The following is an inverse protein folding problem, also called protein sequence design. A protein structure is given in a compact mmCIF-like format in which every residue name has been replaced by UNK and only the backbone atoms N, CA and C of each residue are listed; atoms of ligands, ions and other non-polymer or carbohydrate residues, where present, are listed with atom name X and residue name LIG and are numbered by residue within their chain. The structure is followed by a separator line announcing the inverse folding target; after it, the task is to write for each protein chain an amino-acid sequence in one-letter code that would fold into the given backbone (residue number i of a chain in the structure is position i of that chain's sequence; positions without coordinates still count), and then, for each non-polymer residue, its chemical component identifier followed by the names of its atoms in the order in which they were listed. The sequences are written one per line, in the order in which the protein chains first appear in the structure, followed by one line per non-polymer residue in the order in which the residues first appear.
data_IF_253297177370
#
_entry.id   IF_253297177370
#
_cell.length_a   1.000
_cell.length_b   1.000
_cell.length_c   1.000
_cell.angle_alpha   90.00
_cell.angle_beta   90.00
_cell.angle_gamma   90.00
#
_symmetry.space_group_name_H-M   'P 1'
#
loop_
_entity.id
_entity.type
_entity.pdbx_description
1 polymer ?
#
# COMPACT_ATOMS: atom_id res chain seq x y z
N UNK A 1 -18.40 -33.68 39.86
CA UNK A 1 -19.53 -33.14 39.57
C UNK A 1 -20.60 -32.31 37.98
N UNK A 2 -21.47 -33.08 37.77
CA UNK A 2 -21.84 -32.79 36.14
C UNK A 2 -21.65 -31.42 35.80
N UNK A 3 -20.58 -31.16 34.30
CA UNK A 3 -20.73 -30.30 33.37
C UNK A 3 -22.97 -29.75 32.75
N UNK A 4 -22.76 -28.73 32.19
CA UNK A 4 -23.90 -28.77 31.83
C UNK A 4 -23.40 -28.04 30.09
N UNK A 5 -23.83 -28.99 29.01
CA UNK A 5 -24.07 -28.41 27.45
C UNK A 5 -24.24 -26.84 27.14
N UNK A 6 -23.91 -26.58 26.06
CA UNK A 6 -24.44 -26.90 24.81
C UNK A 6 -24.98 -24.66 24.48
N UNK A 7 -24.22 -24.37 24.08
CA UNK A 7 -25.49 -23.29 22.77
C UNK A 7 -24.43 -22.95 21.88
N UNK A 8 -24.53 -23.95 19.83
CA UNK A 8 -24.26 -23.38 19.21
C UNK A 8 -24.82 -22.04 18.68
N UNK A 9 -24.37 -20.69 19.04
CA UNK A 9 -24.98 -19.52 18.04
C UNK A 9 -24.22 -19.57 16.08
N UNK A 10 -25.18 -20.29 15.45
CA UNK A 10 -25.47 -19.98 13.94
C UNK A 10 -24.72 -18.67 13.79
N UNK A 11 -24.18 -18.16 12.93
CA UNK A 11 -23.23 -16.94 12.25
C UNK A 11 -24.03 -17.04 10.92
N UNK A 12 -25.31 -16.08 10.35
CA UNK A 12 -25.77 -16.17 9.16
C UNK A 12 -25.10 -14.86 8.12
N UNK A 13 -24.51 -15.75 7.90
CA UNK A 13 -24.47 -14.91 6.37
C UNK A 13 -24.90 -14.61 5.37
N UNK A 14 -25.26 -13.01 5.32
CA UNK A 14 -26.57 -12.80 4.09
C UNK A 14 -25.51 -12.54 2.83
N UNK A 15 -24.85 -13.47 2.13
CA UNK A 15 -24.52 -12.83 0.67
C UNK A 15 -25.30 -12.38 0.03
N UNK A 16 -25.27 -10.72 -0.43
CA UNK A 16 -25.86 -10.84 -1.84
C UNK A 16 -25.19 -11.19 -2.79
N UNK A 17 -25.63 -12.19 -3.48
CA UNK A 17 -25.07 -12.51 -5.27
C UNK A 17 -26.24 -11.65 -6.29
N UNK A 18 -25.74 -10.63 -6.51
CA UNK A 18 -26.18 -9.89 -7.85
C UNK A 18 -25.40 -11.27 -9.05
N UNK A 19 -26.35 -12.10 -10.11
CA UNK A 19 -26.02 -13.28 -10.98
C UNK A 19 -27.14 -12.68 -11.59
N UNK A 20 -27.58 -11.86 -12.84
CA UNK A 20 -28.36 -11.95 -13.81
C UNK A 20 -28.25 -13.29 -15.11
N UNK A 21 -28.53 -14.43 -14.60
CA UNK A 21 -29.03 -15.52 -15.50
C UNK A 21 -29.88 -15.78 -16.15
N UNK A 22 -29.89 -14.74 -17.86
CA UNK A 22 -30.70 -15.39 -18.40
C UNK A 22 -31.20 -17.15 -18.60
N UNK A 23 -32.03 -17.48 -18.43
CA UNK A 23 -32.37 -18.95 -19.11
C UNK A 23 -33.57 -18.97 -19.32
N UNK A 24 -33.44 -19.15 -21.07
CA UNK A 24 -34.15 -19.73 -21.65
C UNK A 24 -34.48 -21.39 -21.68
N UNK A 25 -35.24 -22.39 -21.38
CA UNK A 25 -35.75 -23.21 -21.50
C UNK A 25 -36.52 -23.72 -22.33
N UNK A 26 -36.52 -24.40 -23.08
CA UNK A 26 -37.35 -24.72 -24.26
C UNK A 26 -38.49 -25.93 -23.55
N UNK A 27 -39.91 -26.01 -24.02
CA UNK A 27 -40.19 -27.34 -23.60
C UNK A 27 -40.00 -28.16 -25.18
N UNK A 28 -40.16 -29.40 -25.18
CA UNK A 28 -40.07 -30.13 -26.02
C UNK A 28 -41.49 -30.91 -26.15
N UNK A 29 -42.56 -30.82 -26.86
CA UNK A 29 -43.73 -31.29 -27.17
C UNK A 29 -44.10 -31.58 -29.09
N UNK A 30 -43.71 -33.03 -29.21
CA UNK A 30 -44.60 -33.74 -30.16
C UNK A 30 -45.93 -33.43 -31.06
N UNK A 31 -45.88 -33.45 -32.12
CA UNK A 31 -47.07 -33.50 -32.88
C UNK A 31 -47.11 -33.09 -33.91
N UNK A 32 -46.84 -34.00 -35.42
CA UNK A 32 -47.37 -33.03 -36.52
C UNK A 32 -48.65 -33.23 -36.91
N UNK A 33 -49.38 -32.68 -37.76
CA UNK A 33 -48.94 -32.15 -39.33
C UNK A 33 -49.37 -31.02 -39.89
N UNK A 34 -49.15 -30.42 -41.17
CA UNK A 34 -49.54 -30.18 -42.06
C UNK A 34 -49.82 -28.89 -42.58
N UNK A 35 -49.11 -28.54 -43.57
CA UNK A 35 -49.32 -27.45 -44.81
C UNK A 35 -49.98 -26.01 -44.66
N UNK A 36 -49.89 -24.99 -44.60
CA UNK A 36 -50.03 -24.38 -45.29
C UNK A 36 -48.83 -22.97 -45.59
N UNK A 37 -48.43 -22.62 -46.60
CA UNK A 37 -48.08 -22.07 -47.50
C UNK A 37 -48.66 -20.72 -47.10
N UNK A 38 -48.23 -19.45 -46.80
CA UNK A 38 -48.75 -17.89 -47.14
C UNK A 38 -47.21 -17.26 -46.93
N UNK A 39 -47.00 -16.85 -48.20
CA UNK A 39 -45.62 -15.55 -48.74
C UNK A 39 -46.25 -14.88 -47.93
N UNK A 40 -45.36 -13.72 -47.02
CA UNK A 40 -45.48 -12.56 -46.24
C UNK A 40 -44.08 -11.73 -46.85
N UNK A 41 -43.87 -11.53 -48.24
CA UNK A 41 -42.78 -10.82 -48.12
C UNK A 41 -42.89 -9.46 -47.15
N UNK A 42 -41.54 -9.54 -46.70
CA UNK A 42 -41.28 -7.99 -46.20
C UNK A 42 -40.74 -7.80 -44.85
N UNK A 43 -40.05 -8.58 -43.94
CA UNK A 43 -39.26 -8.69 -42.29
C UNK A 43 -38.04 -9.19 -42.57
N UNK A 44 -37.03 -8.99 -43.76
CA UNK A 44 -35.63 -9.55 -43.33
C UNK A 44 -34.86 -8.84 -43.25
N UNK A 45 -35.07 -6.95 -43.09
CA UNK A 45 -33.92 -6.35 -42.88
C UNK A 45 -33.44 -5.88 -41.52
N UNK A 46 -34.74 -6.09 -40.32
CA UNK A 46 -34.49 -5.77 -39.27
C UNK A 46 -33.50 -6.74 -38.29
N UNK A 47 -33.25 -7.82 -38.47
CA UNK A 47 -32.72 -8.77 -37.49
C UNK A 47 -31.45 -8.61 -37.47
N UNK A 48 -30.75 -8.41 -39.22
CA UNK A 48 -29.50 -7.69 -38.99
C UNK A 48 -28.66 -6.81 -38.38
N UNK A 49 -29.74 -5.69 -38.20
CA UNK A 49 -28.99 -4.45 -37.55
C UNK A 49 -29.27 -4.77 -35.99
N UNK A 50 -30.00 -5.71 -35.27
CA UNK A 50 -29.15 -6.01 -33.86
C UNK A 50 -28.21 -6.64 -33.56
N UNK A 51 -27.32 -7.38 -34.47
CA UNK A 51 -26.70 -8.07 -34.11
C UNK A 51 -25.48 -7.12 -34.14
N UNK A 52 -25.19 -6.22 -35.02
CA UNK A 52 -24.16 -5.07 -35.03
C UNK A 52 -24.00 -4.26 -33.50
N UNK A 53 -24.69 -4.41 -32.53
CA UNK A 53 -24.20 -3.39 -31.57
C UNK A 53 -23.96 -3.84 -30.35
N UNK A 54 -23.73 -5.43 -30.68
CA UNK A 54 -22.68 -5.88 -29.51
C UNK A 54 -21.44 -6.15 -29.97
N UNK A 55 -20.50 -5.18 -30.23
CA UNK A 55 -19.06 -5.09 -30.53
C UNK A 55 -18.43 -5.55 -28.59
N UNK A 56 -17.99 -6.70 -28.27
CA UNK A 56 -17.11 -6.32 -27.57
C UNK A 56 -16.34 -5.28 -27.39
N UNK A 57 -16.50 -4.61 -26.18
CA UNK A 57 -15.38 -3.21 -25.62
C UNK A 57 -14.22 -3.82 -24.89
N UNK A 58 -13.16 -3.99 -25.99
CA UNK A 58 -11.68 -3.99 -25.57
C UNK A 58 -11.71 -3.28 -24.53
N UNK A 59 -11.68 -3.38 -23.22
CA UNK A 59 -11.36 -2.25 -22.14
C UNK A 59 -10.04 -2.43 -22.44
N UNK A 60 -9.06 -1.25 -23.15
CA UNK A 60 -7.59 -1.17 -23.62
C UNK A 60 -7.19 -1.16 -22.22
N UNK A 61 -6.72 -1.71 -21.36
CA UNK A 61 -6.45 -1.25 -20.19
C UNK A 61 -4.70 -0.49 -20.27
N UNK A 62 -4.51 0.86 -20.68
CA UNK A 62 -3.11 1.27 -20.71
C UNK A 62 -2.41 0.95 -19.68
N UNK A 63 -1.44 0.10 -19.65
CA UNK A 63 -0.87 -0.25 -19.27
C UNK A 63 0.30 0.79 -18.94
N UNK A 64 0.52 1.35 -17.55
CA UNK A 64 0.93 2.14 -16.85
C UNK A 64 2.62 1.71 -16.62
N UNK A 65 3.36 2.31 -17.98
CA UNK A 65 5.50 2.29 -17.68
C UNK A 65 5.65 3.08 -16.95
N UNK A 66 6.50 2.73 -16.03
CA UNK A 66 7.01 3.60 -14.78
C UNK A 66 8.42 3.71 -14.69
N UNK A 67 9.13 4.82 -15.43
CA UNK A 67 10.36 4.46 -14.85
C UNK A 67 10.96 4.78 -13.70
N UNK A 68 11.71 3.72 -13.57
CA UNK A 68 11.78 3.08 -11.94
C UNK A 68 13.19 4.14 -11.70
N UNK A 69 13.60 5.48 -11.09
CA UNK A 69 14.34 6.38 -10.53
C UNK A 69 15.13 6.41 -9.50
N UNK A 70 15.60 7.64 -9.03
CA UNK A 70 15.88 7.63 -7.95
C UNK A 70 14.66 8.55 -6.72
N UNK A 71 13.51 8.72 -7.26
CA UNK A 71 12.21 9.40 -6.54
C UNK A 71 12.66 10.83 -6.27
N UNK A 72 13.21 11.77 -7.03
CA UNK A 72 13.89 12.92 -6.51
C UNK A 72 12.57 14.07 -6.20
N UNK A 73 11.83 13.75 -6.12
CA UNK A 73 9.87 14.84 -5.88
C UNK A 73 9.60 13.87 -4.19
N UNK A 74 10.45 13.13 -3.80
CA UNK A 74 10.17 12.15 -2.53
C UNK A 74 10.22 13.34 -1.14
N UNK A 75 9.38 13.07 -0.39
CA UNK A 75 10.26 13.34 0.95
C UNK A 75 11.19 12.69 2.05
N UNK A 76 12.02 12.37 1.84
CA UNK A 76 12.96 11.47 2.69
C UNK A 76 13.67 11.85 4.09
N UNK A 77 13.00 13.01 4.52
CA UNK A 77 14.11 13.49 5.62
C UNK A 77 14.14 12.68 7.10
N UNK A 78 15.31 12.00 7.42
CA UNK A 78 15.80 11.26 8.37
C UNK A 78 16.37 12.34 9.86
N UNK A 79 16.16 13.42 9.63
CA UNK A 79 15.88 13.93 11.22
C UNK A 79 17.05 13.55 11.72
N UNK A 80 18.84 13.70 11.47
CA UNK A 80 19.55 13.22 11.93
C UNK A 80 20.31 14.30 12.37
N UNK A 81 20.40 14.42 14.16
CA UNK A 81 21.15 15.55 14.96
C UNK A 81 19.99 16.53 15.28
N UNK A 82 18.29 16.04 14.73
CA UNK A 82 17.46 17.28 14.83
C UNK A 82 16.40 16.39 15.79
N UNK A 83 16.39 15.43 15.97
CA UNK A 83 15.13 14.14 16.28
C UNK A 83 14.33 14.90 17.22
N UNK A 84 15.24 15.08 18.09
CA UNK A 84 14.42 15.74 19.85
C UNK A 84 13.68 16.62 19.52
N UNK A 85 14.73 18.00 18.76
CA UNK A 85 13.85 19.45 18.54
C UNK A 85 12.42 19.19 17.26
N UNK A 86 12.61 18.59 16.61
CA UNK A 86 11.53 17.67 15.79
C UNK A 86 10.16 17.56 16.64
N UNK A 87 10.63 16.34 17.28
CA UNK A 87 9.90 15.87 18.11
C UNK A 87 8.53 16.87 19.18
N UNK A 88 10.08 18.12 20.12
CA UNK A 88 9.33 18.49 21.07
C UNK A 88 8.00 19.65 19.89
N UNK A 89 8.32 19.88 19.11
CA UNK A 89 7.86 21.14 17.63
C UNK A 89 6.76 20.22 17.59
N UNK A 90 6.68 19.26 17.04
CA UNK A 90 5.46 18.04 16.74
C UNK A 90 4.72 17.92 17.97
N UNK A 91 5.12 17.84 18.69
CA UNK A 91 4.11 17.70 20.29
C UNK A 91 3.66 18.79 21.01
N UNK A 92 3.77 20.38 20.60
CA UNK A 92 3.64 21.55 21.01
C UNK A 92 2.19 22.26 20.42
N UNK A 93 1.60 22.36 21.44
CA UNK A 93 0.43 23.27 20.75
C UNK A 93 -0.59 22.16 20.45
N UNK A 94 -1.45 22.61 18.99
CA UNK A 94 -2.69 21.73 18.54
C UNK A 94 -1.27 21.30 17.59
N UNK A 95 -0.54 20.97 17.41
CA UNK A 95 0.39 20.40 15.81
C UNK A 95 -0.46 19.21 15.38
N UNK A 96 -0.47 18.62 16.29
CA UNK A 96 -0.96 16.58 15.97
C UNK A 96 -2.59 17.22 15.61
N UNK A 97 -3.02 17.80 16.34
CA UNK A 97 -4.38 17.92 16.23
C UNK A 97 -5.27 18.71 14.94
N UNK A 98 -4.27 19.33 14.69
CA UNK A 98 -4.18 20.19 12.92
C UNK A 98 -4.25 18.99 12.21
N UNK A 99 -2.91 18.54 12.48
CA UNK A 99 -3.09 17.09 11.08
C UNK A 99 -3.82 16.32 11.39
N UNK A 100 -4.55 15.85 12.58
CA UNK A 100 -5.48 14.86 12.66
C UNK A 100 -6.88 15.31 11.18
N UNK A 101 -6.72 16.60 11.93
CA UNK A 101 -8.21 17.66 11.11
C UNK A 101 -8.09 17.51 9.43
N UNK A 102 -6.32 17.88 8.97
CA UNK A 102 -6.45 17.96 7.41
C UNK A 102 -6.81 16.98 6.68
N UNK A 103 -7.36 15.50 7.15
CA UNK A 103 -7.88 14.86 5.94
C UNK A 103 -9.68 14.29 6.99
N UNK A 104 -10.42 14.24 6.06
CA UNK A 104 -11.16 13.37 6.05
C UNK A 104 -11.40 11.62 6.82
N UNK A 105 -11.55 11.67 7.91
CA UNK A 105 -11.26 10.11 8.71
C UNK A 105 -9.78 10.04 9.36
N UNK A 106 -9.32 10.59 9.28
CA UNK A 106 -7.22 10.50 9.37
C UNK A 106 -7.29 10.64 11.33
N UNK A 107 -8.45 11.36 11.88
CA UNK A 107 -8.37 11.31 13.42
C UNK A 107 -8.95 9.73 13.73
N UNK A 108 -10.30 9.35 13.01
CA UNK A 108 -10.73 7.75 12.86
C UNK A 108 -9.58 6.46 12.58
N UNK A 109 -8.64 7.07 12.14
CA UNK A 109 -8.31 5.98 11.28
C UNK A 109 -6.87 5.83 12.48
N UNK A 110 -6.30 6.92 13.07
CA UNK A 110 -5.60 6.96 13.85
C UNK A 110 -6.14 6.49 15.89
N UNK A 111 -7.21 6.54 15.58
CA UNK A 111 -8.07 6.24 17.12
C UNK A 111 -8.16 5.02 16.71
N UNK A 112 -8.49 4.16 15.82
CA UNK A 112 -8.03 2.31 15.38
C UNK A 112 -6.53 2.18 15.94
N UNK A 113 -5.82 2.67 15.03
CA UNK A 113 -4.66 2.15 15.42
C UNK A 113 -4.05 2.54 17.02
N UNK A 114 -4.71 3.21 17.36
CA UNK A 114 -4.35 3.31 19.24
C UNK A 114 -5.14 1.86 19.50
N UNK A 115 -6.14 1.83 19.62
CA UNK A 115 -6.66 0.45 19.93
C UNK A 115 -6.62 -0.60 19.77
N UNK A 116 -5.99 -0.68 18.06
CA UNK A 116 -4.93 -1.89 17.95
C UNK A 116 -4.22 -2.05 18.70
N UNK A 117 -3.14 -1.20 18.98
CA UNK A 117 -1.86 -0.97 19.76
C UNK A 117 -2.16 -1.65 20.95
N UNK A 118 -3.06 -1.07 21.50
CA UNK A 118 -3.57 -1.37 23.19
C UNK A 118 -3.62 -2.91 23.20
N UNK A 119 -4.62 -3.41 22.38
CA UNK A 119 -5.44 -4.46 22.40
C UNK A 119 -4.47 -5.90 22.17
N UNK A 120 -3.26 -5.43 21.98
CA UNK A 120 -1.87 -6.10 21.71
C UNK A 120 -1.42 -6.64 22.74
N UNK A 121 -1.32 -5.51 24.03
CA UNK A 121 -0.78 -5.61 25.36
C UNK A 121 0.91 -6.05 25.56
N UNK A 122 1.65 -5.74 24.76
CA UNK A 122 3.13 -5.54 24.09
C UNK A 122 3.79 -4.65 24.69
N UNK A 123 4.56 -4.52 24.96
CA UNK A 123 5.92 -3.74 25.51
C UNK A 123 6.66 -2.94 24.63
N UNK A 124 6.99 -1.66 24.77
CA UNK A 124 7.52 -0.79 23.22
C UNK A 124 9.35 -1.03 23.37
N UNK A 125 9.76 -0.93 22.74
CA UNK A 125 11.78 -1.44 22.50
C UNK A 125 11.77 -0.07 23.40
N UNK A 126 13.10 0.07 23.76
CA UNK A 126 13.44 1.35 24.31
C UNK A 126 13.35 2.63 23.07
N UNK A 127 13.26 3.49 23.77
CA UNK A 127 13.04 5.15 23.54
C UNK A 127 12.01 5.09 22.26
N UNK A 128 11.45 4.07 22.24
CA UNK A 128 9.96 4.40 21.54
C UNK A 128 8.14 4.70 22.70
N UNK A 129 7.58 5.43 21.54
CA UNK A 129 6.49 6.02 22.39
C UNK A 129 6.04 5.02 21.88
N UNK A 130 4.23 5.47 22.58
CA UNK A 130 3.34 4.87 22.09
C UNK A 130 3.00 5.46 20.49
N UNK A 131 3.18 6.60 20.29
CA UNK A 131 3.10 7.48 19.06
C UNK A 131 3.24 6.58 17.75
N UNK A 132 4.91 6.32 18.04
CA UNK A 132 5.59 5.26 17.21
C UNK A 132 5.19 4.11 16.39
N UNK A 133 4.62 3.28 17.93
CA UNK A 133 3.70 1.98 17.94
C UNK A 133 2.48 2.34 16.77
N UNK A 134 1.69 3.36 17.32
CA UNK A 134 0.37 3.61 16.71
C UNK A 134 0.77 4.27 15.17
N UNK A 135 1.84 4.93 14.72
CA UNK A 135 2.41 5.13 13.53
C UNK A 135 2.50 3.92 12.48
N UNK A 136 3.24 3.18 12.91
CA UNK A 136 3.24 1.76 12.39
C UNK A 136 1.64 0.69 12.18
N UNK A 137 1.22 0.98 13.16
CA UNK A 137 -0.53 0.09 12.96
C UNK A 137 -0.88 1.04 11.71
N UNK A 138 -1.08 2.66 11.94
CA UNK A 138 -1.77 2.93 11.37
C UNK A 138 -1.43 2.84 9.63
N UNK A 139 -0.13 2.65 9.21
CA UNK A 139 0.50 2.34 8.11
C UNK A 139 0.71 1.05 7.55
N UNK A 140 0.53 0.11 8.23
CA UNK A 140 0.30 -1.41 7.87
C UNK A 140 -1.42 -1.39 7.76
N UNK A 141 -2.22 -0.86 8.87
CA UNK A 141 -3.71 -1.31 8.63
C UNK A 141 -4.41 -1.15 6.90
N UNK A 142 -3.68 -0.50 6.05
CA UNK A 142 -4.01 -0.60 4.54
C UNK A 142 -4.98 0.39 4.49
N UNK A 143 -5.01 1.69 4.85
CA UNK A 143 -6.24 2.60 4.66
C UNK A 143 -6.06 3.88 3.70
N UNK A 144 -7.26 4.10 3.51
CA UNK A 144 -7.14 5.13 2.38
C UNK A 144 -6.26 6.42 2.60
N UNK A 145 -5.93 6.73 4.36
CA UNK A 145 -4.83 7.43 5.37
C UNK A 145 -3.50 6.37 5.03
N UNK A 146 -3.16 5.36 4.75
CA UNK A 146 -1.98 5.10 4.26
C UNK A 146 -1.50 5.44 3.13
N UNK A 147 -2.90 5.39 2.03
CA UNK A 147 -2.30 5.33 0.66
C UNK A 147 -2.21 6.94 0.66
N UNK A 148 -2.99 7.93 1.02
CA UNK A 148 -3.13 9.63 0.97
C UNK A 148 -1.62 9.76 1.41
N UNK A 149 -1.25 9.19 2.22
CA UNK A 149 0.18 9.32 3.47
C UNK A 149 1.59 8.79 2.20
N UNK A 150 1.27 7.77 1.43
CA UNK A 150 2.26 7.31 0.73
C UNK A 150 2.57 7.99 -0.57
N UNK A 151 1.31 8.59 -1.28
CA UNK A 151 0.99 9.41 -2.49
C UNK A 151 2.07 10.81 -1.86
N UNK A 152 1.32 11.73 -0.76
CA UNK A 152 2.07 12.88 -0.25
C UNK A 152 3.65 12.91 -0.16
N UNK A 153 3.95 11.70 0.35
CA UNK A 153 5.55 11.47 0.69
C UNK A 153 6.12 11.24 -0.78
N UNK A 154 5.60 10.98 -2.00
CA UNK A 154 6.14 11.24 -3.24
C UNK A 154 6.01 11.83 -3.89
N UNK A 155 5.75 12.69 -3.09
CA UNK A 155 5.47 14.60 -3.97
C UNK A 155 5.95 15.55 -2.97
N UNK A 156 6.05 15.58 -1.33
CA UNK A 156 5.67 16.33 -0.91
C UNK A 156 8.21 16.92 -0.99
N UNK A 157 8.46 16.37 -1.31
CA UNK A 157 10.07 16.65 -1.80
C UNK A 157 10.43 17.81 -3.04
N UNK A 158 9.78 18.07 -3.54
CA UNK A 158 9.36 18.72 -4.99
C UNK A 158 9.81 20.15 -4.97
N UNK A 159 9.61 21.06 -3.61
CA UNK A 159 9.82 21.73 -3.12
C UNK A 159 9.41 22.23 -2.02
N UNK A 160 10.63 23.01 -1.05
CA UNK A 160 9.95 23.77 0.35
C UNK A 160 8.37 24.23 0.66
N UNK A 161 7.90 24.85 -0.65
CA UNK A 161 6.78 25.04 -0.29
C UNK A 161 5.16 23.98 -0.60
N UNK A 162 5.62 23.15 -1.42
CA UNK A 162 4.31 21.97 -1.31
C UNK A 162 5.52 21.68 0.17
N UNK A 163 6.37 21.00 0.87
CA UNK A 163 6.32 20.04 2.12
C UNK A 163 5.72 21.45 2.74
N UNK A 164 5.86 22.65 2.88
CA UNK A 164 4.92 23.77 4.08
C UNK A 164 3.53 23.20 4.01
N UNK A 165 2.77 23.44 2.53
CA UNK A 165 1.69 23.86 2.62
C UNK A 165 0.34 22.81 1.91
N UNK A 166 1.37 21.88 1.58
CA UNK A 166 0.48 20.59 0.67
C UNK A 166 0.75 18.93 1.51
N UNK A 167 1.98 19.33 2.18
CA UNK A 167 2.25 17.96 3.03
C UNK A 167 1.92 18.19 4.61
N UNK A 168 0.51 17.40 4.97
CA UNK A 168 -0.07 17.15 6.14
C UNK A 168 -0.07 16.15 6.51
N UNK A 169 1.27 15.55 6.52
CA UNK A 169 1.47 14.01 7.83
C UNK A 169 2.56 14.31 8.14
N UNK A 170 3.26 15.50 8.34
CA UNK A 170 4.73 15.46 9.37
C UNK A 170 4.79 14.85 10.33
N UNK A 171 3.91 15.04 11.17
CA UNK A 171 3.46 14.18 12.43
C UNK A 171 4.04 12.19 12.41
N UNK A 172 3.06 12.03 11.04
CA UNK A 172 3.19 10.58 10.87
C UNK A 172 4.21 10.38 10.02
N UNK A 173 4.81 11.38 9.34
CA UNK A 173 6.22 10.43 9.11
C UNK A 173 7.17 11.08 9.96
N UNK A 174 7.36 11.73 10.79
CA UNK A 174 8.55 11.72 11.85
C UNK A 174 8.23 10.33 12.69
N UNK A 175 7.11 9.95 12.64
CA UNK A 175 7.28 8.90 14.51
C UNK A 175 7.54 7.86 13.38
N UNK A 176 6.98 7.25 12.16
CA UNK A 176 7.23 6.13 11.06
C UNK A 176 8.82 6.46 10.72
N UNK A 177 9.53 7.08 10.71
CA UNK A 177 10.70 7.21 10.44
C UNK A 177 11.87 6.71 12.04
N UNK A 178 11.49 7.92 12.67
CA UNK A 178 12.05 7.45 14.37
C UNK A 178 11.68 6.16 14.68
N UNK A 179 10.53 5.49 14.40
CA UNK A 179 10.28 3.87 14.75
C UNK A 179 11.17 3.24 13.92
N UNK A 180 11.20 3.41 12.65
CA UNK A 180 12.16 2.20 11.65
C UNK A 180 13.42 2.57 12.36
N UNK A 181 13.99 3.99 12.30
CA UNK A 181 15.57 4.10 13.38
C UNK A 181 15.83 3.63 14.45
N UNK A 182 15.19 3.30 15.26
CA UNK A 182 14.96 2.99 16.51
C UNK A 182 14.97 1.64 16.74
N UNK A 183 13.69 0.72 16.27
CA UNK A 183 14.07 -0.91 15.63
C UNK A 183 15.39 -1.17 14.90
N UNK A 184 15.98 -0.67 14.10
CA UNK A 184 17.02 -0.76 13.64
C UNK A 184 18.51 -0.63 14.84
N UNK A 185 18.31 0.02 15.42
CA UNK A 185 19.13 0.42 16.83
C UNK A 185 18.69 -0.63 17.24
N UNK A 186 18.52 -1.61 17.56
CA UNK A 186 17.64 -2.46 18.89
C UNK A 186 18.04 -3.55 18.12
N UNK A 187 17.88 -4.16 16.71
CA UNK A 187 18.21 -5.31 16.10
C UNK A 187 19.59 -5.27 16.18
N UNK A 188 20.48 -4.33 15.80
CA UNK A 188 21.85 -4.10 15.69
C UNK A 188 22.54 -4.27 16.96
N UNK A 189 22.13 -3.55 18.06
CA UNK A 189 22.22 -4.23 19.46
C UNK A 189 21.90 -5.71 19.34
N UNK A 190 21.28 -6.09 19.43
CA UNK A 190 21.28 -7.27 19.88
C UNK A 190 21.33 -8.88 18.96
N UNK A 191 21.56 -8.46 17.71
CA UNK A 191 21.92 -9.49 16.80
C UNK A 191 22.91 -8.88 15.83
N UNK A 192 23.19 -8.22 15.88
CA UNK A 192 23.97 -7.22 14.37
C UNK A 192 23.43 -6.75 13.23
N UNK A 193 24.28 -6.34 12.10
CA UNK A 193 23.65 -5.69 11.70
C UNK A 193 22.96 -6.92 10.47
N UNK A 194 21.47 -6.80 10.23
CA UNK A 194 21.18 -7.95 9.52
C UNK A 194 19.88 -7.37 7.85
N UNK A 195 20.46 -7.98 6.83
CA UNK A 195 19.39 -7.44 5.86
C UNK A 195 18.37 -8.70 6.04
N UNK A 196 17.24 -8.08 5.57
CA UNK A 196 15.87 -9.13 5.05
C UNK A 196 15.45 -9.31 3.73
N UNK A 197 15.32 -10.42 3.68
CA UNK A 197 14.60 -10.47 1.99
C UNK A 197 13.21 -10.58 2.28
N UNK A 198 12.60 -9.89 1.20
CA UNK A 198 11.27 -9.53 1.02
C UNK A 198 10.25 -9.54 0.30
N UNK A 199 8.90 -9.10 -0.21
CA UNK A 199 8.69 -9.53 -1.33
C UNK A 199 7.58 -8.53 -1.49
N UNK A 200 6.95 -7.77 -2.47
CA UNK A 200 5.97 -6.78 -2.88
C UNK A 200 5.66 -6.90 -4.14
N UNK A 201 4.45 -7.07 -4.53
CA UNK A 201 3.36 -6.94 -5.57
C UNK A 201 2.93 -5.66 -5.98
N UNK A 202 3.59 -4.89 -6.83
CA UNK A 202 2.46 -3.59 -7.73
C UNK A 202 1.95 -3.97 -8.48
N UNK A 203 0.46 -3.42 -8.53
CA UNK A 203 -1.09 -3.98 -8.90
C UNK A 203 -0.74 -2.79 -10.63
N UNK A 204 -0.90 -3.15 -11.12
CA UNK A 204 -1.45 -2.06 -12.35
C UNK A 204 -0.15 -1.72 -13.09
N UNK A 205 1.19 -1.60 -12.86
CA UNK A 205 2.18 -1.00 -12.75
C UNK A 205 3.31 -1.86 -13.57
N UNK A 206 3.55 -1.45 -14.67
CA UNK A 206 5.25 -1.89 -15.09
C UNK A 206 6.17 -1.15 -15.22
N UNK A 207 7.02 -1.29 -14.36
CA UNK A 207 8.62 -0.74 -13.86
C UNK A 207 9.69 -1.04 -14.68
N UNK A 208 10.46 -0.01 -15.59
CA UNK A 208 11.04 -0.27 -16.16
C UNK A 208 12.71 0.15 -15.38
N UNK A 209 13.30 -0.69 -15.60
CA UNK A 209 14.24 -0.77 -15.09
C UNK A 209 15.50 -1.77 -15.82
N UNK A 210 16.75 -1.58 -15.55
CA UNK A 210 17.94 -2.52 -16.14
C UNK A 210 19.16 -3.00 -14.92
N UNK A 211 19.05 -4.38 -15.34
CA UNK A 211 20.48 -4.79 -13.99
C UNK A 211 21.56 -3.85 -14.14
N UNK A 212 22.05 -3.29 -12.68
CA UNK A 212 22.88 -2.49 -12.28
C UNK A 212 22.02 -0.71 -12.38
N UNK A 213 20.81 -0.79 -12.40
CA UNK A 213 20.44 0.40 -12.02
C UNK A 213 20.36 0.66 -10.85
N UNK A 214 20.91 1.87 -10.06
CA UNK A 214 20.12 2.31 -8.51
C UNK A 214 18.60 2.88 -9.17
N UNK A 215 17.96 2.42 -7.93
CA UNK A 215 16.73 2.97 -7.69
C UNK A 215 16.22 3.17 -6.55
N UNK A 216 15.49 4.28 -5.97
CA UNK A 216 14.51 4.26 -4.99
C UNK A 216 13.21 4.00 -4.54
N UNK A 217 12.46 3.82 -3.80
CA UNK A 217 11.32 3.84 -3.82
C UNK A 217 10.32 5.69 -3.23
N UNK A 218 11.11 6.25 -2.78
CA UNK A 218 10.77 7.62 -2.56
C UNK A 218 9.62 7.30 -1.50
N UNK A 219 9.17 6.43 -1.12
CA UNK A 219 7.96 5.89 0.04
C UNK A 219 8.26 5.16 1.21
N UNK A 220 7.68 4.96 1.92
CA UNK A 220 7.15 4.18 3.05
C UNK A 220 7.14 2.63 2.06
N UNK A 221 7.69 1.43 2.49
CA UNK A 221 6.93 0.57 1.91
C UNK A 221 6.70 -1.01 2.65
N UNK A 222 5.72 -1.45 2.38
CA UNK A 222 5.36 -2.57 3.39
C UNK A 222 5.80 -3.61 2.60
N UNK A 223 6.87 -4.68 2.42
CA UNK A 223 6.98 -5.73 2.29
C UNK A 223 6.75 -7.26 2.65
N UNK A 224 6.25 -8.51 2.45
CA UNK A 224 5.78 -9.24 3.03
C UNK A 224 7.64 -9.98 3.43
N UNK A 225 7.41 -10.79 4.45
CA UNK A 225 8.45 -11.61 4.40
C UNK A 225 8.22 -12.88 3.48
N UNK A 226 6.80 -13.67 3.87
CA UNK A 226 6.15 -14.36 3.15
C UNK A 226 5.98 -14.67 0.78
N UNK A 227 6.46 -14.96 0.14
CA UNK A 227 6.78 -15.14 -1.16
C UNK A 227 5.75 -15.27 -1.50
N UNK A 228 4.64 -16.25 -0.92
CA UNK A 228 3.61 -16.61 -1.77
C UNK A 228 2.04 -15.14 -1.56
N UNK A 229 2.49 -14.50 -0.79
CA UNK A 229 1.38 -13.48 -0.45
C UNK A 229 1.73 -12.41 -1.72
N UNK A 230 2.95 -12.12 -2.30
CA UNK A 230 2.69 -11.18 -3.38
C UNK A 230 1.91 -11.66 -4.54
N UNK A 231 1.55 -12.97 -4.70
CA UNK A 231 0.49 -13.40 -5.39
C UNK A 231 -1.41 -12.56 -5.31
N UNK A 232 -1.12 -12.35 -4.19
CA UNK A 232 -2.34 -11.40 -3.53
C UNK A 232 -2.49 -9.86 -3.95
N UNK A 233 -0.92 -9.45 -4.33
CA UNK A 233 -0.67 -8.17 -4.36
C UNK A 233 -0.83 -7.81 -5.77
N UNK A 234 -1.10 -8.62 -7.19
CA UNK A 234 -1.10 -8.10 -8.51
C UNK A 234 -0.02 -8.23 -8.76
N UNK A 235 -0.17 -8.93 -10.24
CA UNK A 235 0.92 -9.72 -10.82
C UNK A 235 1.30 -8.89 -12.21
N UNK A 236 1.67 -8.08 -12.29
CA UNK A 236 2.57 -7.11 -13.13
C UNK A 236 3.91 -7.01 -13.02
N UNK A 237 4.05 -6.54 -11.75
CA UNK A 237 5.53 -6.37 -11.30
C UNK A 237 5.71 -7.04 -10.08
N UNK A 238 6.71 -7.76 -9.48
CA UNK A 238 6.81 -8.56 -7.78
C UNK A 238 8.22 -7.49 -7.97
N UNK A 239 8.62 -7.26 -7.11
CA UNK A 239 9.87 -7.04 -6.17
C UNK A 239 10.09 -8.03 -5.29
N UNK A 240 11.30 -8.66 -5.54
CA UNK A 240 12.02 -9.40 -4.47
C UNK A 240 13.13 -8.53 -4.14
N UNK A 241 13.27 -8.35 -2.30
CA UNK A 241 14.02 -7.08 -1.91
C UNK A 241 14.52 -7.63 -1.14
N UNK A 242 16.32 -7.43 -1.06
CA UNK A 242 16.85 -7.49 -0.09
C UNK A 242 17.47 -6.26 0.95
N UNK A 243 16.64 -5.99 1.64
CA UNK A 243 16.53 -4.71 2.51
C UNK A 243 17.59 -4.44 3.50
N UNK A 244 18.56 -3.55 3.53
CA UNK A 244 19.22 -3.23 4.91
C UNK A 244 18.70 -2.48 5.74
N UNK A 245 17.79 -1.55 5.67
CA UNK A 245 17.73 -0.50 6.40
C UNK A 245 16.03 -0.83 6.76
N UNK A 246 15.42 -1.80 6.31
CA UNK A 246 14.30 -2.20 6.71
C UNK A 246 14.10 -3.13 8.17
N UNK A 247 12.90 -2.85 8.45
CA UNK A 247 13.20 -3.39 9.91
C UNK A 247 11.73 -4.35 10.08
N UNK A 248 11.46 -5.56 10.38
CA UNK A 248 10.40 -6.24 11.01
C UNK A 248 9.76 -5.57 11.98
N UNK A 249 8.02 -5.84 11.41
CA UNK A 249 7.30 -4.57 11.93
C UNK A 249 6.20 -5.34 12.41
N UNK A 250 6.50 -7.24 12.46
CA UNK A 250 5.03 -8.17 12.84
C UNK A 250 4.85 -8.12 14.40
N UNK A 251 5.64 -7.11 15.59
CA UNK A 251 5.26 -7.07 16.87
C UNK A 251 3.84 -5.90 16.83
N UNK A 252 3.91 -5.32 15.98
CA UNK A 252 2.90 -4.06 15.84
C UNK A 252 2.04 -4.01 14.70
N UNK A 253 2.46 -5.24 13.42
CA UNK A 253 1.33 -5.73 12.48
C UNK A 253 0.47 -6.92 12.67
N UNK A 254 -0.09 -6.94 12.53
CA UNK A 254 -0.87 -8.61 12.49
C UNK A 254 -0.73 -9.48 11.11
N UNK A 255 0.68 -8.55 10.80
CA UNK A 255 1.07 -9.51 9.42
C UNK A 255 2.72 -9.51 9.49
N UNK A 256 3.47 -10.71 9.19
CA UNK A 256 5.18 -10.76 8.91
C UNK A 256 5.38 -10.08 7.81
N UNK A 257 5.39 -8.47 8.03
CA UNK A 257 6.09 -7.59 7.25
C UNK A 257 7.52 -7.01 7.75
N UNK A 258 8.00 -6.68 6.37
CA UNK A 258 9.34 -5.11 6.80
C UNK A 258 8.68 -4.00 6.28
N UNK A 259 9.10 -3.70 6.97
CA UNK A 259 8.91 -1.64 6.82
C UNK A 259 10.06 -1.40 6.17
N UNK A 260 10.16 -0.62 4.51
CA UNK A 260 11.56 0.14 4.11
C UNK A 260 10.98 1.52 3.94
N UNK A 261 12.22 1.99 4.20
CA UNK A 261 12.20 3.49 4.76
C UNK A 261 12.25 4.12 3.55
N UNK A 262 11.91 5.53 2.89
CA UNK A 262 12.30 5.87 1.58
C UNK A 262 13.69 6.32 1.20
N UNK A 263 14.28 6.05 2.14
CA UNK A 263 15.58 6.99 1.88
C UNK A 263 16.57 5.99 1.70
N UNK A 264 15.83 4.31 1.46
CA UNK A 264 16.93 3.37 1.24
C UNK A 264 17.42 3.12 -0.41
N UNK A 265 18.75 2.72 -0.99
CA UNK A 265 18.65 3.13 -2.23
C UNK A 265 18.65 1.27 -2.23
N UNK A 266 18.26 1.00 -3.61
CA UNK A 266 18.40 -0.59 -3.96
C UNK A 266 19.06 -0.26 -6.06
N UNK A 267 19.84 -1.49 -5.65
CA UNK A 267 20.74 -2.04 -6.95
C UNK A 267 19.61 -2.87 -7.47
N UNK A 268 19.25 -2.87 -8.48
CA UNK A 268 18.58 -4.11 -9.42
C UNK A 268 19.55 -5.12 -10.02
N UNK A 269 19.18 -5.79 -9.09
CA UNK A 269 20.42 -6.85 -9.81
C UNK A 269 20.28 -7.81 -11.04
N UNK A 270 18.91 -8.54 -10.88
CA UNK A 270 17.99 -9.25 -11.94
C UNK A 270 17.20 -9.02 -12.30
N UNK A 271 15.86 -8.67 -13.75
CA UNK A 271 14.82 -9.21 -14.23
C UNK A 271 14.60 -10.21 -14.48
N UNK A 272 13.70 -10.82 -14.38
CA UNK A 272 12.79 -12.02 -15.27
C UNK A 272 11.15 -11.67 -15.38
N UNK A 273 11.50 -12.22 -17.06
CA UNK A 273 9.55 -11.93 -17.03
C UNK A 273 9.03 -12.82 -16.80
N UNK A 274 8.17 -12.96 -16.20
CA UNK A 274 7.08 -14.20 -16.37
C UNK A 274 5.81 -13.84 -17.17
N UNK A 275 4.82 -14.99 -17.46
CA UNK A 275 3.81 -15.07 -18.55
C UNK A 275 2.90 -14.01 -17.64
N UNK A 276 2.72 -13.70 -16.36
CA UNK A 276 2.15 -12.32 -15.87
C UNK A 276 2.31 -11.24 -15.48
N UNK A 277 3.76 -11.05 -15.83
CA UNK A 277 4.28 -9.94 -15.21
C UNK A 277 5.69 -9.79 -15.22
N UNK A 278 6.58 -8.86 -14.37
CA UNK A 278 7.70 -8.78 -14.16
C UNK A 278 8.90 -9.20 -12.74
N UNK A 279 9.62 -9.76 -12.58
CA UNK A 279 10.09 -9.91 -11.57
C UNK A 279 11.37 -9.26 -11.08
N UNK A 280 11.80 -8.44 -10.29
CA UNK A 280 12.85 -7.38 -10.25
C UNK A 280 13.21 -7.80 -8.89
N UNK A 281 14.79 -8.20 -8.85
CA UNK A 281 15.80 -8.90 -7.27
C UNK A 281 16.26 -7.35 -7.34
N UNK A 282 16.03 -7.06 -5.97
CA UNK A 282 16.39 -5.65 -5.74
C UNK A 282 17.82 -6.06 -4.63
N UNK A 283 18.60 -5.38 -4.95
CA UNK A 283 19.94 -5.82 -3.18
C UNK A 283 19.81 -3.53 -2.66
N UNK A 284 20.03 -3.97 -1.78
CA UNK A 284 19.83 -2.38 -0.94
C UNK A 284 21.56 -2.08 -1.10
N UNK A 285 21.77 -0.91 -1.48
CA UNK A 285 22.89 -0.55 -2.21
C UNK A 285 22.84 0.67 -1.29
N UNK A 286 22.78 1.25 -0.04
CA UNK A 286 23.04 2.15 1.10
C UNK A 286 22.17 3.18 1.15
N UNK A 287 22.00 4.59 1.25
CA UNK A 287 21.16 5.73 1.65
C UNK A 287 21.01 6.97 0.99
N UNK A 288 20.18 7.41 0.29
CA UNK A 288 19.99 8.96 0.07
C UNK A 288 18.87 9.53 0.68
N UNK A 289 19.01 11.06 1.27
CA UNK A 289 18.24 11.90 2.19
C UNK A 289 18.82 13.05 1.56
N UNK A 290 17.72 13.74 0.62
CA UNK A 290 17.40 14.70 0.26
C UNK A 290 17.17 16.35 1.28
N UNK A 291 16.30 15.41 2.25
CA UNK A 291 16.16 16.37 3.33
C UNK A 291 16.47 16.01 4.62
N UNK A 292 16.96 16.98 5.74
CA UNK A 292 17.38 17.17 6.88
C UNK A 292 16.48 17.78 7.92
N UNK A 293 16.09 17.89 8.78
CA UNK A 293 15.64 18.65 9.85
C UNK A 293 14.45 19.54 9.38
N UNK A 294 14.08 19.55 8.23
CA UNK A 294 13.37 20.05 7.17
C UNK A 294 12.21 21.10 7.46
N UNK A 295 11.12 20.25 8.77
CA UNK A 295 10.49 21.03 9.96
C UNK A 295 11.20 21.97 10.38
N UNK A 296 12.36 22.30 11.45
CA UNK A 296 12.72 23.13 11.82
C UNK A 296 13.70 24.34 10.56
N UNK A 297 13.57 24.30 9.73
CA UNK A 297 14.02 25.28 8.80
C UNK A 297 12.95 26.53 8.50
N UNK A 298 11.65 26.07 8.54
CA UNK A 298 10.39 26.60 8.04
C UNK A 298 10.37 27.97 8.85
N UNK A 299 10.85 27.81 10.26
CA UNK A 299 10.81 29.09 11.23
C UNK A 299 12.03 30.26 11.07
N UNK A 300 12.35 29.92 10.24
CA UNK A 300 13.49 31.30 10.47
C UNK A 300 13.29 32.32 9.28
N UNK A 301 11.90 32.47 8.61
CA UNK A 301 12.10 33.77 7.82
C UNK A 301 10.69 34.23 8.06
N UNK A 302 10.26 34.39 9.38
CA UNK A 302 9.74 35.61 9.79
C UNK A 302 10.28 36.23 10.89
N UNK A 303 11.60 36.68 11.28
CA UNK A 303 11.86 38.12 11.73
C UNK A 303 12.25 38.70 11.02
#
# INVERSE_FOLDING_TARGET
MRLPEGRRYLLNTSECLSTSRCRTALPMTTGTPAMRILLLEGQLPLLLLLSSLCQPTWSYQVETKIDFDLAPGSFDDRYQGCSKQVMEKLNQGDYFTNELKSRKGYSNSWHRAHLTWLSQAKTLPKDMTTAHAVAIVLYTLNSNISSDFINATRSAGRSTWQYNHSFHFKYLHYYLTSAIQLLRQEIARKNGTRCYKAYHGAEDAYFKAHPGAVIRFGQFLSASLLREKTQTFGNQTVFAISTCLGVPVEDFSLRKEILVPPYELFEVVNISNHPRGSWLELQSAGNLSTYNCQLLKGTSALN
#
